data_IF_217610982020
#
_entry.id   IF_217610982020
#
_cell.length_a   1.000
_cell.length_b   1.000
_cell.length_c   1.000
_cell.angle_alpha   90.00
_cell.angle_beta   90.00
_cell.angle_gamma   90.00
#
_symmetry.space_group_name_H-M   'P 1'
#
loop_
_entity.id
_entity.type
_entity.pdbx_description
1 polymer ?
#
# COMPACT_ATOMS: atom_id res chain seq x y z
N UNK A 1 34.57 -49.43 -17.41
CA UNK A 1 33.57 -49.10 -15.94
C UNK A 1 32.42 -48.40 -16.57
N UNK A 2 31.35 -49.22 -16.71
CA UNK A 2 30.04 -48.86 -17.28
C UNK A 2 28.83 -50.20 -16.81
N UNK A 3 28.22 -49.67 -16.43
CA UNK A 3 27.48 -50.27 -15.57
C UNK A 3 25.67 -50.01 -15.73
N UNK A 4 25.01 -50.42 -16.72
CA UNK A 4 24.08 -49.79 -17.36
C UNK A 4 22.88 -50.44 -15.90
N UNK A 5 21.50 -49.79 -16.32
CA UNK A 5 20.50 -50.56 -15.69
C UNK A 5 19.50 -50.41 -16.61
N UNK A 6 19.08 -51.59 -17.55
CA UNK A 6 18.22 -51.42 -18.52
C UNK A 6 16.52 -51.63 -17.57
N UNK A 7 15.48 -51.02 -18.33
CA UNK A 7 14.51 -50.86 -18.13
C UNK A 7 13.59 -52.51 -18.20
N UNK A 8 13.02 -52.71 -16.68
CA UNK A 8 12.38 -53.85 -16.43
C UNK A 8 10.88 -53.03 -16.06
N UNK A 9 9.92 -53.24 -16.96
CA UNK A 9 8.76 -52.96 -16.41
C UNK A 9 7.57 -53.44 -14.92
N UNK A 10 6.93 -52.39 -14.80
CA UNK A 10 5.92 -52.84 -13.41
C UNK A 10 4.82 -51.71 -12.91
N UNK A 11 4.16 -51.97 -13.76
CA UNK A 11 2.41 -52.31 -13.23
C UNK A 11 2.18 -50.65 -13.09
N UNK A 12 0.86 -50.27 -14.00
CA UNK A 12 -0.17 -49.64 -13.83
C UNK A 12 -0.39 -49.03 -11.77
N UNK A 13 -0.12 -49.43 -11.36
CA UNK A 13 -0.70 -48.64 -9.99
C UNK A 13 0.58 -47.86 -9.51
N UNK A 14 1.54 -47.67 -9.80
CA UNK A 14 3.21 -46.93 -9.48
C UNK A 14 2.73 -45.27 -9.54
N UNK A 15 2.35 -45.08 -10.47
CA UNK A 15 1.92 -43.85 -11.30
C UNK A 15 1.22 -42.73 -10.26
N UNK A 16 0.20 -43.47 -10.00
CA UNK A 16 -0.64 -42.57 -9.00
C UNK A 16 -0.27 -42.33 -7.57
N UNK A 17 0.29 -43.37 -7.04
CA UNK A 17 1.15 -42.98 -5.82
C UNK A 17 2.49 -41.75 -5.73
N UNK A 18 3.35 -41.98 -7.44
CA UNK A 18 4.26 -40.82 -7.13
C UNK A 18 3.41 -39.71 -7.65
N UNK A 19 2.34 -39.27 -8.24
CA UNK A 19 1.66 -38.21 -8.79
C UNK A 19 1.10 -37.50 -7.05
N UNK A 20 0.20 -38.25 -6.42
CA UNK A 20 -0.12 -38.11 -5.12
C UNK A 20 1.26 -37.77 -4.48
N UNK A 21 2.43 -38.59 -4.01
CA UNK A 21 3.29 -37.99 -3.29
C UNK A 21 4.34 -36.69 -4.22
N UNK A 22 4.39 -36.96 -5.36
CA UNK A 22 5.19 -35.48 -5.72
C UNK A 22 3.99 -33.59 -5.92
N UNK A 23 2.75 -34.48 -5.92
CA UNK A 23 1.60 -33.28 -5.47
C UNK A 23 2.12 -32.82 -3.93
N UNK A 24 1.94 -34.03 -3.03
CA UNK A 24 1.92 -33.33 -1.55
C UNK A 24 3.27 -32.95 -1.12
N UNK A 25 4.55 -33.53 -1.96
CA UNK A 25 5.64 -32.69 -1.04
C UNK A 25 5.99 -31.42 -1.64
N UNK A 26 5.64 -31.70 -2.88
CA UNK A 26 5.61 -29.93 -3.99
C UNK A 26 4.48 -28.75 -3.00
N UNK A 27 3.21 -29.15 -2.76
CA UNK A 27 2.88 -28.31 -1.54
C UNK A 27 3.65 -28.23 0.22
N UNK A 28 3.67 -29.21 0.36
CA UNK A 28 4.50 -29.17 1.46
C UNK A 28 5.70 -28.34 1.74
N UNK A 29 6.62 -28.35 0.69
CA UNK A 29 8.08 -27.68 1.01
C UNK A 29 7.68 -26.31 0.51
N UNK A 30 6.77 -26.03 0.59
CA UNK A 30 6.38 -24.08 -0.06
C UNK A 30 6.19 -23.95 1.07
N UNK A 31 5.70 -24.81 2.34
CA UNK A 31 4.43 -24.16 3.34
C UNK A 31 5.56 -23.94 4.45
N UNK A 32 7.07 -24.28 4.07
CA UNK A 32 8.24 -23.68 5.07
C UNK A 32 7.88 -21.81 5.90
N UNK A 33 7.51 -21.83 6.99
CA UNK A 33 7.32 -20.66 7.48
C UNK A 33 8.67 -19.50 7.38
N UNK A 34 7.99 -18.54 6.90
CA UNK A 34 8.79 -17.41 7.02
C UNK A 34 9.20 -16.92 8.41
N UNK A 35 9.35 -17.52 9.25
CA UNK A 35 10.23 -17.77 10.28
C UNK A 35 11.50 -18.57 9.95
N UNK A 36 10.96 -19.83 9.60
CA UNK A 36 12.30 -20.72 8.69
C UNK A 36 13.17 -20.14 7.18
N UNK A 37 12.84 -18.95 7.29
CA UNK A 37 13.73 -18.18 5.96
C UNK A 37 14.74 -18.08 6.63
N UNK A 38 15.91 -18.57 6.04
CA UNK A 38 17.37 -18.03 6.07
C UNK A 38 17.20 -16.56 6.19
N UNK A 39 17.99 -15.95 7.24
CA UNK A 39 17.47 -14.65 7.94
C UNK A 39 18.24 -13.65 6.68
N UNK A 40 19.42 -14.38 5.67
CA UNK A 40 19.91 -13.51 4.59
C UNK A 40 18.25 -13.55 3.59
N UNK A 41 17.77 -14.47 3.39
CA UNK A 41 16.39 -14.22 2.37
C UNK A 41 15.41 -13.09 3.26
N UNK A 42 15.17 -13.17 4.29
CA UNK A 42 14.39 -12.45 5.18
C UNK A 42 15.22 -10.70 4.79
N UNK A 43 16.40 -10.74 5.06
CA UNK A 43 17.43 -9.36 5.04
C UNK A 43 17.36 -8.71 3.52
N UNK A 44 17.24 -9.71 2.40
CA UNK A 44 17.47 -9.48 0.86
C UNK A 44 15.64 -9.23 0.37
N UNK A 45 14.96 -9.90 1.02
CA UNK A 45 13.38 -9.60 0.60
C UNK A 45 13.10 -8.32 1.43
N UNK A 46 13.83 -8.28 2.50
CA UNK A 46 13.38 -6.60 3.31
C UNK A 46 14.15 -5.50 2.37
N UNK A 47 15.21 -5.66 2.47
CA UNK A 47 15.78 -5.32 1.32
C UNK A 47 15.77 -4.41 -0.41
N UNK A 48 14.81 -5.48 -0.31
CA UNK A 48 14.09 -5.47 -1.97
C UNK A 48 12.89 -4.78 -1.95
N UNK A 49 11.99 -4.71 -0.80
CA UNK A 49 10.72 -4.60 -0.54
C UNK A 49 11.15 -2.79 -0.49
N UNK A 50 12.54 -2.76 0.60
CA UNK A 50 12.82 -1.36 1.37
C UNK A 50 12.97 -0.29 0.47
N UNK A 51 13.64 -0.73 -0.70
CA UNK A 51 14.35 -0.61 -2.11
C UNK A 51 13.18 -0.16 -2.61
N UNK A 52 12.10 -0.63 -3.15
CA UNK A 52 10.76 -0.16 -3.24
C UNK A 52 10.09 1.08 -3.23
N UNK A 53 9.84 0.61 -1.69
CA UNK A 53 9.58 1.96 -1.18
C UNK A 53 10.74 3.10 -0.83
N UNK A 54 11.84 2.69 -1.04
CA UNK A 54 12.91 4.31 -0.95
C UNK A 54 12.80 4.52 -2.62
N UNK A 55 12.68 3.64 -3.61
CA UNK A 55 12.96 4.51 -4.97
C UNK A 55 11.04 5.07 -4.91
N UNK A 56 10.02 4.85 -4.05
CA UNK A 56 8.79 5.50 -4.38
C UNK A 56 9.36 6.83 -3.77
N UNK A 57 9.10 8.03 -4.60
CA UNK A 57 9.34 9.16 -4.32
C UNK A 57 8.27 9.43 -2.74
N UNK A 58 9.13 9.60 -1.61
CA UNK A 58 8.38 10.41 -0.26
C UNK A 58 7.54 11.41 -0.94
N UNK A 59 6.40 10.95 -0.77
CA UNK A 59 5.02 12.18 -0.60
C UNK A 59 4.95 13.51 -0.09
N UNK A 60 5.26 14.13 -0.43
CA UNK A 60 4.85 15.56 0.51
C UNK A 60 3.34 16.24 0.89
N UNK A 61 2.73 15.39 1.75
CA UNK A 61 2.02 15.96 2.27
C UNK A 61 1.75 16.96 3.24
N UNK A 62 2.35 17.99 3.20
CA UNK A 62 2.85 19.49 3.71
C UNK A 62 2.10 20.05 2.83
N UNK A 63 0.60 20.24 3.11
CA UNK A 63 -0.61 21.20 2.65
C UNK A 63 -0.85 21.34 3.56
N UNK A 64 -1.40 23.35 3.42
CA UNK A 64 -1.88 23.30 4.20
C UNK A 64 -3.11 23.28 4.74
N UNK A 65 -4.22 22.92 3.53
CA UNK A 65 -5.19 22.52 3.76
C UNK A 65 -5.45 20.91 4.71
N UNK A 66 -4.39 20.10 4.17
CA UNK A 66 -4.20 18.47 5.09
C UNK A 66 -4.15 18.74 7.10
N UNK A 67 -3.07 20.06 7.03
CA UNK A 67 -2.81 20.37 7.96
C UNK A 67 -3.51 21.00 8.97
N UNK A 68 -4.88 22.04 8.32
CA UNK A 68 -5.91 22.32 9.22
C UNK A 68 -7.03 21.42 9.34
N UNK A 69 -7.69 20.76 8.06
CA UNK A 69 -8.28 19.85 8.30
C UNK A 69 -7.80 18.56 9.36
N UNK A 70 -6.21 17.88 9.75
CA UNK A 70 -5.59 17.43 10.78
C UNK A 70 -6.26 18.10 12.37
N UNK A 71 -5.80 19.24 12.13
CA UNK A 71 -5.54 20.37 13.28
C UNK A 71 -6.66 20.43 13.95
N UNK A 72 -8.06 20.87 12.97
CA UNK A 72 -9.52 20.56 13.12
C UNK A 72 -10.03 19.90 13.60
N UNK A 73 -9.98 18.56 13.31
CA UNK A 73 -10.77 17.57 13.67
C UNK A 73 -10.21 16.37 14.18
N UNK A 74 -8.43 16.16 14.62
CA UNK A 74 -8.24 15.47 15.01
C UNK A 74 -7.20 15.57 16.74
N UNK A 75 -6.74 15.01 17.71
CA UNK A 75 -6.20 15.05 18.17
C UNK A 75 -4.72 14.40 18.09
N UNK A 76 -3.93 14.65 17.82
CA UNK A 76 -2.22 13.90 17.34
C UNK A 76 -2.06 13.29 18.55
N UNK A 77 -1.26 12.19 18.67
CA UNK A 77 -0.34 11.22 19.81
C UNK A 77 1.01 10.78 18.51
N UNK A 78 2.09 10.89 19.55
CA UNK A 78 2.98 10.41 18.68
C UNK A 78 3.57 8.85 19.38
N UNK A 79 2.30 8.35 20.20
CA UNK A 79 2.40 6.89 20.36
C UNK A 79 1.00 6.36 20.03
N UNK A 80 0.95 5.16 19.94
CA UNK A 80 -0.21 4.08 19.54
C UNK A 80 -1.22 4.10 20.96
N UNK A 81 -2.45 3.93 20.20
CA UNK A 81 -3.20 3.71 21.28
C UNK A 81 -3.40 2.06 22.16
N UNK A 82 -3.33 2.46 23.19
CA UNK A 82 -3.35 0.98 23.85
C UNK A 82 -4.10 -0.30 23.50
N UNK A 83 -4.82 -0.22 22.43
CA UNK A 83 -6.18 -1.30 21.90
C UNK A 83 -4.69 -1.66 20.28
N UNK A 84 -3.85 -0.92 20.02
CA UNK A 84 -3.03 -1.04 19.20
C UNK A 84 -1.96 -1.22 18.99
N UNK A 85 -1.14 -2.52 18.40
CA UNK A 85 0.37 -3.00 18.66
C UNK A 85 1.08 -2.87 17.37
N UNK A 86 2.39 -2.57 17.10
CA UNK A 86 3.08 -2.57 16.24
C UNK A 86 4.60 -3.32 16.67
N UNK A 87 5.10 -4.19 16.76
CA UNK A 87 6.09 -4.85 17.19
C UNK A 87 7.55 -4.10 16.45
N UNK A 88 7.50 -3.17 15.53
CA UNK A 88 8.81 -3.26 14.78
C UNK A 88 8.82 -1.29 13.95
N UNK A 89 7.98 -0.62 14.60
CA UNK A 89 8.05 0.51 13.51
C UNK A 89 8.28 2.16 14.42
N UNK A 90 9.45 3.03 14.06
CA UNK A 90 9.92 4.17 14.15
C UNK A 90 9.02 5.08 13.56
N UNK A 91 8.89 6.25 13.81
CA UNK A 91 8.10 7.69 13.42
C UNK A 91 6.34 7.47 13.41
N UNK A 92 5.61 7.28 14.47
CA UNK A 92 4.27 6.93 14.45
C UNK A 92 3.96 8.18 14.36
N UNK A 93 2.77 8.64 13.63
CA UNK A 93 1.50 9.59 13.87
C UNK A 93 0.19 9.20 14.39
N UNK A 94 -0.22 9.56 15.07
CA UNK A 94 -1.74 8.86 15.33
C UNK A 94 -2.54 10.42 15.69
N UNK A 95 -3.59 10.54 14.49
CA UNK A 95 -4.71 11.36 14.49
C UNK A 95 -6.15 10.85 15.18
N UNK A 96 -6.53 10.90 15.87
CA UNK A 96 -7.83 10.65 16.77
C UNK A 96 -8.64 11.42 16.38
N UNK A 97 -10.25 10.86 15.88
CA UNK A 97 -11.18 12.07 15.55
C UNK A 97 -11.52 13.04 17.08
N UNK A 98 -11.22 14.00 17.04
CA UNK A 98 -11.92 14.87 18.24
C UNK A 98 -13.48 14.64 19.00
N UNK A 99 -14.05 14.02 17.85
CA UNK A 99 -15.70 13.68 18.30
C UNK A 99 -15.86 12.51 18.29
N UNK A 100 -15.42 11.52 17.83
CA UNK A 100 -14.45 9.76 17.80
C UNK A 100 -13.78 9.63 18.19
N UNK A 101 -13.27 8.72 19.10
CA UNK A 101 -11.96 8.58 19.61
C UNK A 101 -12.12 7.29 18.78
N UNK A 102 -13.09 6.56 18.40
CA UNK A 102 -12.54 5.07 17.84
C UNK A 102 -12.38 5.22 16.09
N UNK A 103 -12.52 6.37 15.56
CA UNK A 103 -11.97 6.86 14.57
C UNK A 103 -10.58 7.47 14.55
N UNK A 104 -9.50 6.58 13.70
CA UNK A 104 -8.43 6.84 13.54
C UNK A 104 -7.76 7.19 12.11
N UNK A 105 -6.99 8.07 12.42
CA UNK A 105 -5.99 7.61 11.30
C UNK A 105 -4.68 7.39 11.68
N UNK A 106 -3.66 6.89 11.03
CA UNK A 106 -2.53 6.42 12.24
C UNK A 106 -1.13 5.79 10.56
N UNK A 107 0.01 7.08 11.05
CA UNK A 107 0.43 7.51 9.79
C UNK A 107 1.70 6.71 10.04
N UNK A 108 2.92 6.45 8.94
CA UNK A 108 3.68 5.62 8.94
C UNK A 108 4.70 5.74 7.75
N UNK A 109 5.48 5.95 8.18
CA UNK A 109 6.89 6.42 7.00
C UNK A 109 7.04 4.93 6.24
N UNK A 110 7.35 3.74 7.28
CA UNK A 110 7.71 2.82 6.27
C UNK A 110 7.06 1.69 6.82
N UNK A 111 6.20 0.99 6.07
CA UNK A 111 5.66 -0.20 6.64
C UNK A 111 6.57 -0.99 7.47
N UNK A 112 6.40 -1.73 8.93
CA UNK A 112 7.16 -2.62 9.05
C UNK A 112 6.78 -4.51 8.46
N UNK A 113 7.27 -4.19 7.80
CA UNK A 113 7.53 -5.61 6.65
C UNK A 113 6.96 -6.79 6.86
N UNK A 114 7.43 -6.97 7.87
CA UNK A 114 6.90 -8.57 8.95
C UNK A 114 5.87 -8.20 10.09
N UNK A 115 5.29 -7.37 10.80
CA UNK A 115 5.03 -7.37 11.52
C UNK A 115 3.71 -6.87 11.32
N UNK A 116 2.79 -7.36 11.35
CA UNK A 116 1.13 -6.68 11.04
C UNK A 116 0.97 -5.88 12.50
N UNK A 117 0.31 -4.47 11.84
CA UNK A 117 -0.61 -3.71 13.41
C UNK A 117 -1.55 -4.73 13.87
N UNK A 118 -1.63 -4.98 15.02
CA UNK A 118 -2.63 -5.29 15.49
C UNK A 118 -3.90 -4.01 16.13
N UNK A 119 -4.60 -4.36 15.95
CA UNK A 119 -6.23 -3.44 16.39
C UNK A 119 -7.11 -4.58 17.08
N UNK A 120 -6.94 -4.29 18.33
CA UNK A 120 -7.86 -4.88 19.42
C UNK A 120 -7.08 -6.65 19.26
N UNK A 121 -5.95 -6.70 19.07
CA UNK A 121 -5.63 -7.81 19.11
C UNK A 121 -5.60 -8.65 17.61
N UNK A 122 -6.25 -7.79 17.01
CA UNK A 122 -6.45 -8.51 15.36
C UNK A 122 -5.51 -7.78 14.08
N UNK A 123 -4.97 -8.47 13.47
CA UNK A 123 -4.35 -7.72 12.54
C UNK A 123 -4.99 -7.31 11.44
N UNK A 124 -4.18 -6.12 10.98
CA UNK A 124 -4.99 -4.87 10.41
C UNK A 124 -5.39 -5.32 9.39
N UNK A 125 -6.38 -5.50 8.61
CA UNK A 125 -6.48 -6.12 7.24
C UNK A 125 -5.58 -5.20 5.93
N UNK A 126 -5.26 -5.57 5.02
CA UNK A 126 -4.11 -4.87 4.13
C UNK A 126 -4.90 -4.95 2.83
N UNK A 127 -4.69 -3.38 2.17
CA UNK A 127 -5.63 -3.03 1.18
C UNK A 127 -4.24 -2.86 0.03
N UNK A 128 -4.74 -3.64 -0.85
CA UNK A 128 -4.23 -3.49 -2.18
C UNK A 128 -5.04 -2.93 -3.08
N UNK A 129 -4.41 -1.52 -4.22
CA UNK A 129 -4.62 -1.14 -5.33
C UNK A 129 -4.45 -1.66 -6.44
N UNK A 130 -5.35 -2.04 -7.10
CA UNK A 130 -5.29 -2.56 -8.01
C UNK A 130 -5.37 -1.68 -9.48
N UNK A 131 -4.60 -1.41 -10.25
CA UNK A 131 -4.74 -0.22 -11.45
C UNK A 131 -5.88 -0.79 -12.18
N UNK A 132 -6.87 -0.01 -12.79
CA UNK A 132 -8.37 -0.78 -13.53
C UNK A 132 -8.02 -1.34 -15.16
N UNK A 133 -6.33 -0.91 -15.56
CA UNK A 133 -5.80 -0.95 -16.71
C UNK A 133 -5.05 -2.75 -16.07
N UNK A 134 -4.70 -2.75 -15.61
CA UNK A 134 -4.29 -4.58 -15.20
C UNK A 134 -4.90 -5.78 -15.56
N UNK A 135 -4.03 -6.34 -16.43
CA UNK A 135 -5.07 -7.66 -16.88
C UNK A 135 -4.96 -8.81 -16.22
N UNK A 136 -6.09 -9.02 -15.24
CA UNK A 136 -5.91 -9.90 -14.15
C UNK A 136 -5.65 -11.23 -14.37
N UNK A 137 -6.13 -11.47 -16.07
CA UNK A 137 -5.80 -12.87 -16.65
C UNK A 137 -4.50 -12.96 -16.28
N UNK A 138 -3.29 -12.30 -16.54
CA UNK A 138 -2.10 -11.88 -16.64
C UNK A 138 -1.16 -11.19 -15.10
N UNK A 139 -1.30 -12.03 -13.96
CA UNK A 139 -0.88 -11.29 -12.62
C UNK A 139 0.09 -10.50 -12.37
N UNK A 140 1.23 -11.17 -13.66
CA UNK A 140 2.69 -10.33 -13.74
C UNK A 140 2.51 -8.83 -14.45
N UNK A 141 1.08 -8.51 -14.64
CA UNK A 141 0.94 -6.96 -15.06
C UNK A 141 0.21 -6.14 -13.87
N UNK A 142 0.46 -6.92 -13.05
CA UNK A 142 -0.20 -5.79 -11.90
C UNK A 142 1.37 -5.71 -11.17
N UNK A 143 1.55 -4.31 -11.32
CA UNK A 143 2.66 -4.14 -10.72
C UNK A 143 2.38 -2.61 -9.65
N UNK A 144 2.60 -3.05 -8.52
CA UNK A 144 2.12 -2.03 -6.63
C UNK A 144 3.36 -2.39 -6.32
N UNK A 145 4.14 -1.72 -5.20
CA UNK A 145 5.06 -1.41 -3.93
C UNK A 145 5.31 -2.50 -3.30
N UNK A 146 3.73 -3.01 -3.11
CA UNK A 146 3.29 -3.72 -2.10
C UNK A 146 3.42 -5.07 -2.71
N UNK A 147 3.33 -5.31 -3.59
CA UNK A 147 2.76 -6.62 -4.48
C UNK A 147 4.07 -7.94 -4.18
N UNK A 148 4.71 -7.08 -4.19
CA UNK A 148 6.16 -8.32 -4.00
C UNK A 148 6.12 -8.80 -2.15
N UNK A 149 5.41 -8.06 -1.37
CA UNK A 149 4.98 -8.33 0.26
C UNK A 149 3.97 -9.17 0.04
N UNK A 150 3.19 -8.81 -0.50
CA UNK A 150 1.69 -10.07 -0.66
C UNK A 150 1.93 -11.24 -1.26
N UNK A 151 2.45 -11.24 -1.92
CA UNK A 151 2.90 -12.46 -2.65
C UNK A 151 3.01 -13.56 -1.64
N UNK A 152 4.72 -12.81 -0.92
CA UNK A 152 5.38 -13.67 -0.09
C UNK A 152 4.50 -13.75 1.22
N UNK A 153 3.68 -12.82 1.86
CA UNK A 153 3.26 -13.57 3.00
C UNK A 153 1.95 -14.33 3.06
N UNK A 154 1.15 -14.58 1.35
CA UNK A 154 -0.18 -15.21 1.25
C UNK A 154 0.82 -16.53 0.32
N UNK A 155 1.44 -15.98 -0.04
CA UNK A 155 1.68 -17.03 -1.55
C UNK A 155 1.54 -16.83 -2.72
N UNK A 156 2.12 -17.31 -3.86
CA UNK A 156 1.52 -16.87 -5.44
C UNK A 156 -0.14 -17.90 -5.36
N UNK A 157 0.08 -18.98 -4.86
CA UNK A 157 -1.49 -19.57 -5.25
C UNK A 157 -2.37 -18.79 -4.26
N UNK A 158 -2.70 -18.38 -3.53
CA UNK A 158 -3.54 -17.47 -2.76
C UNK A 158 -3.81 -16.36 -3.47
N UNK A 159 -2.66 -15.64 -3.98
CA UNK A 159 -2.47 -14.24 -4.17
C UNK A 159 -3.32 -14.65 -6.11
N UNK A 160 -3.00 -15.50 -6.78
CA UNK A 160 -3.74 -15.56 -7.68
C UNK A 160 -4.93 -15.96 -7.44
N UNK A 161 -5.28 -16.46 -6.68
CA UNK A 161 -7.27 -17.10 -6.24
C UNK A 161 -7.75 -15.42 -5.68
N UNK A 162 -7.15 -14.93 -5.08
CA UNK A 162 -7.98 -13.70 -4.76
C UNK A 162 -7.99 -12.91 -6.19
N UNK A 163 -6.81 -12.60 -6.78
CA UNK A 163 -7.22 -11.71 -8.00
C UNK A 163 -8.56 -12.14 -8.83
N UNK A 164 -8.23 -14.06 -9.05
CA UNK A 164 -9.45 -14.16 -9.82
C UNK A 164 -10.89 -13.84 -9.11
N UNK A 165 -11.01 -14.16 -8.09
CA UNK A 165 -12.37 -13.21 -7.52
C UNK A 165 -12.17 -12.01 -7.77
N UNK A 166 -11.38 -11.04 -7.33
CA UNK A 166 -11.62 -9.91 -7.68
C UNK A 166 -11.53 -9.19 -8.94
N UNK A 167 -11.35 -10.41 -9.99
CA UNK A 167 -11.66 -10.03 -11.63
C UNK A 167 -13.13 -9.96 -11.70
N UNK A 168 -14.14 -10.85 -11.24
CA UNK A 168 -15.23 -10.17 -11.06
C UNK A 168 -16.35 -9.35 -10.40
N UNK A 169 -15.42 -8.52 -9.80
CA UNK A 169 -15.92 -6.93 -9.48
C UNK A 169 -15.80 -6.58 -10.80
N UNK A 170 -17.10 -5.64 -11.10
CA UNK A 170 -16.87 -4.26 -12.09
C UNK A 170 -15.45 -3.15 -11.41
N UNK A 171 -15.32 -2.90 -13.09
CA UNK A 171 -13.85 -2.06 -12.54
C UNK A 171 -15.03 -0.36 -12.41
N UNK A 172 -14.59 -0.34 -11.05
CA UNK A 172 -15.27 1.28 -10.81
C UNK A 172 -14.30 1.71 -9.60
N UNK A 173 -14.50 3.21 -9.80
CA UNK A 173 -13.49 3.86 -8.85
C UNK A 173 -13.78 3.22 -7.27
N UNK A 174 -12.92 2.49 -6.16
CA UNK A 174 -12.53 2.03 -5.18
C UNK A 174 -13.93 0.93 -5.24
N UNK A 175 -14.44 -0.05 -6.08
CA UNK A 175 -15.20 -0.93 -6.02
C UNK A 175 -13.62 -2.25 -5.68
N UNK A 176 -14.65 -3.20 -4.82
CA UNK A 176 -13.42 -3.89 -3.83
C UNK A 176 -14.29 -5.27 -3.53
N UNK A 177 -13.51 -6.04 -3.20
CA UNK A 177 -13.55 -7.67 -2.61
C UNK A 177 -12.66 -7.47 -1.96
N UNK A 178 -12.76 -8.39 -1.00
CA UNK A 178 -12.06 -9.56 0.48
C UNK A 178 -12.14 -10.75 0.06
N UNK A 179 -10.65 -11.25 0.52
CA UNK A 179 -10.72 -12.43 1.13
C UNK A 179 -10.07 -12.74 2.41
N UNK A 180 -10.91 -13.74 2.70
CA UNK A 180 -10.11 -14.13 4.49
C UNK A 180 -8.31 -14.05 3.49
N UNK A 181 -7.25 -13.91 5.12
CA UNK A 181 -5.75 -13.82 5.31
C UNK A 181 -5.69 -14.88 5.52
N UNK A 182 -5.73 -16.08 4.69
CA UNK A 182 -5.10 -17.36 4.27
C UNK A 182 -3.75 -17.57 3.82
N UNK A 183 -2.67 -16.89 5.33
CA UNK A 183 -1.28 -18.03 5.12
C UNK A 183 -1.12 -19.42 4.59
N UNK A 184 -0.32 -19.60 3.51
CA UNK A 184 -0.38 -21.10 3.37
C UNK A 184 1.57 -20.94 4.45
N UNK A 185 1.62 -20.26 4.97
CA UNK A 185 3.06 -20.12 5.60
C UNK A 185 2.87 -19.92 7.17
N UNK A 186 1.58 -19.54 8.03
CA UNK A 186 1.59 -19.56 9.41
C UNK A 186 0.33 -19.64 9.49
N UNK A 187 -0.28 -20.65 10.68
CA UNK A 187 -1.90 -20.93 10.80
C UNK A 187 -2.01 -19.51 11.32
N UNK A 188 -3.18 -19.55 10.65
CA UNK A 188 -3.81 -17.95 11.25
C UNK A 188 -3.47 -17.30 12.71
N UNK A 189 -2.86 -17.45 13.24
CA UNK A 189 -2.74 -16.89 14.63
C UNK A 189 -3.96 -15.11 14.49
N UNK A 190 -4.37 -15.19 15.66
CA UNK A 190 -4.85 -13.77 15.82
C UNK A 190 -3.94 -12.28 15.42
N UNK A 191 -2.64 -12.45 15.58
CA UNK A 191 -1.82 -11.79 14.93
C UNK A 191 -1.59 -11.78 13.17
N UNK A 192 -2.06 -12.39 12.31
CA UNK A 192 -2.05 -12.59 11.31
C UNK A 192 -3.29 -11.09 10.58
N UNK A 193 -3.29 -10.39 9.58
CA UNK A 193 -3.92 -9.45 8.84
C UNK A 193 -4.81 -10.37 8.81
N UNK A 194 -6.58 -9.56 9.21
CA UNK A 194 -7.39 -9.86 8.89
C UNK A 194 -8.28 -10.64 7.34
N UNK A 195 -8.15 -9.93 6.34
CA UNK A 195 -8.45 -10.10 4.89
C UNK A 195 -7.18 -9.42 4.06
N UNK A 196 -6.96 -9.95 2.98
CA UNK A 196 -6.69 -9.08 1.79
C UNK A 196 -7.79 -8.70 1.40
N UNK A 197 -7.75 -6.82 0.96
CA UNK A 197 -8.89 -6.27 0.20
C UNK A 197 -7.98 -5.50 -0.62
N UNK A 198 -8.99 -6.16 -1.92
CA UNK A 198 -8.47 -5.99 -3.51
C UNK A 198 -9.23 -4.87 -3.47
N UNK A 199 -8.90 -3.78 -4.28
CA UNK A 199 -9.54 -2.48 -4.59
C UNK A 199 -9.19 -1.49 -5.55
N UNK A 200 -9.72 -1.66 -6.56
CA UNK A 200 -9.68 -0.68 -8.16
C UNK A 200 -9.06 0.60 -7.58
N UNK A 201 -7.93 0.76 -8.03
CA UNK A 201 -7.35 2.10 -8.02
C UNK A 201 -8.76 3.23 -8.45
N UNK A 202 -8.80 4.32 -7.46
CA UNK A 202 -10.00 5.56 -8.21
C UNK A 202 -9.05 6.24 -9.05
N UNK A 203 -7.96 6.37 -9.32
CA UNK A 203 -7.24 7.35 -9.95
C UNK A 203 -6.66 6.75 -11.31
N UNK A 204 -6.95 5.36 -11.84
CA UNK A 204 -6.93 5.03 -12.94
C UNK A 204 -7.57 5.58 -13.81
N UNK A 205 -7.52 5.00 -15.12
CA UNK A 205 -8.61 4.74 -16.37
C UNK A 205 -9.58 3.78 -16.12
N UNK A 206 -10.42 4.17 -16.21
CA UNK A 206 -11.87 3.30 -16.03
C UNK A 206 -12.40 3.50 -17.70
N UNK A 207 -13.08 1.99 -17.90
CA UNK A 207 -14.27 2.65 -19.09
C UNK A 207 -15.07 3.12 -18.88
N UNK A 208 -16.00 3.63 -19.89
CA UNK A 208 -17.49 4.43 -19.80
C UNK A 208 -18.41 3.14 -19.57
N UNK A 209 -18.27 2.36 -20.38
CA UNK A 209 -18.93 1.09 -21.12
C UNK A 209 -17.95 -0.21 -20.61
N UNK A 210 -18.66 -1.69 -20.34
CA UNK A 210 -18.14 -3.19 -19.68
C UNK A 210 -17.30 -3.43 -20.69
N UNK A 211 -17.43 -2.95 -21.94
CA UNK A 211 -16.64 -3.62 -23.47
C UNK A 211 -15.64 -2.51 -23.81
N UNK A 212 -15.71 -1.20 -23.49
CA UNK A 212 -14.07 -0.25 -23.58
C UNK A 212 -13.29 -0.25 -22.77
N UNK A 213 -12.02 -0.07 -23.95
CA UNK A 213 -10.96 -0.17 -23.18
C UNK A 213 -10.71 1.11 -22.11
N UNK A 214 -9.85 0.55 -21.08
CA UNK A 214 -9.65 2.30 -20.52
C UNK A 214 -9.36 3.50 -21.34
N UNK A 215 -10.14 4.11 -21.48
CA UNK A 215 -9.36 5.23 -22.66
C UNK A 215 -8.11 6.22 -22.17
N UNK A 216 -7.83 6.99 -22.93
CA UNK A 216 -6.59 8.35 -22.56
C UNK A 216 -7.36 9.58 -21.29
N UNK A 217 -8.54 8.86 -21.19
CA UNK A 217 -8.97 10.30 -20.18
C UNK A 217 -8.85 9.99 -18.79
N UNK A 218 -8.15 10.82 -17.91
CA UNK A 218 -8.38 10.76 -16.55
C UNK A 218 -9.47 10.83 -15.96
N UNK A 219 -9.81 9.85 -14.76
CA UNK A 219 -11.25 9.68 -14.21
C UNK A 219 -10.87 11.55 -12.94
N UNK A 220 -12.22 12.23 -13.17
CA UNK A 220 -12.62 13.01 -12.56
C UNK A 220 -12.03 13.27 -10.82
N UNK A 221 -11.34 11.60 -10.34
CA UNK A 221 -10.98 12.20 -9.07
C UNK A 221 -9.14 12.39 -9.08
N UNK A 222 -8.84 12.47 -10.29
CA UNK A 222 -7.45 13.50 -10.62
C UNK A 222 -7.49 14.87 -10.26
N UNK A 223 -8.89 15.43 -10.55
CA UNK A 223 -9.07 16.84 -11.26
C UNK A 223 -8.45 17.79 -9.86
N UNK A 224 -8.14 19.34 -10.16
CA UNK A 224 -8.01 20.21 -9.06
C UNK A 224 -8.76 20.14 -7.93
N UNK A 225 -10.24 20.33 -8.95
CA UNK A 225 -11.43 20.53 -8.06
C UNK A 225 -11.95 19.01 -7.57
N UNK A 226 -11.34 18.01 -7.75
CA UNK A 226 -12.18 16.84 -7.10
C UNK A 226 -12.15 16.37 -5.60
N UNK A 227 -11.44 17.58 -4.66
CA UNK A 227 -11.36 17.54 -2.89
C UNK A 227 -12.79 16.31 -2.68
N UNK A 228 -14.19 16.86 -2.86
CA UNK A 228 -15.16 16.63 -2.58
C UNK A 228 -15.62 15.37 -2.79
N UNK A 229 -15.54 15.34 -4.32
CA UNK A 229 -15.72 13.91 -4.98
C UNK A 229 -14.68 12.44 -4.58
N UNK A 230 -13.18 13.09 -4.13
CA UNK A 230 -12.40 11.88 -3.40
C UNK A 230 -13.06 11.94 -1.87
N UNK A 231 -13.44 12.72 -1.24
CA UNK A 231 -13.80 12.53 -0.01
C UNK A 231 -15.13 11.75 0.10
N UNK A 232 -16.01 11.72 -1.10
CA UNK A 232 -17.11 11.65 -1.29
C UNK A 232 -17.17 9.72 -1.53
N UNK A 233 -16.22 9.33 -2.39
CA UNK A 233 -15.53 8.01 -2.52
C UNK A 233 -14.87 6.74 -1.50
N UNK A 234 -14.17 8.24 -0.71
CA UNK A 234 -13.60 7.30 0.63
C UNK A 234 -14.16 7.29 1.71
N UNK A 235 -14.95 8.02 1.82
CA UNK A 235 -16.69 7.56 2.65
C UNK A 235 -17.86 6.64 2.17
N UNK A 236 -17.68 6.33 0.86
CA UNK A 236 -18.36 5.16 0.31
C UNK A 236 -17.53 3.89 1.13
N UNK A 237 -16.68 4.17 0.59
CA UNK A 237 -15.22 2.56 -0.04
C UNK A 237 -15.64 2.61 1.94
N UNK A 238 -15.23 3.74 3.50
CA UNK A 238 -15.34 2.71 4.57
C UNK A 238 -16.61 3.16 4.70
N UNK A 239 -17.66 3.07 4.91
CA UNK A 239 -18.89 2.62 5.02
C UNK A 239 -19.09 1.27 4.77
N UNK A 240 -18.93 1.00 3.96
CA UNK A 240 -19.11 -0.45 2.85
C UNK A 240 -18.03 -1.13 3.44
N UNK A 241 -16.74 -1.02 3.87
CA UNK A 241 -15.71 -2.11 4.70
C UNK A 241 -16.46 -2.30 6.07
N UNK A 242 -17.24 -1.14 6.92
CA UNK A 242 -17.86 -1.43 7.98
C UNK A 242 -18.94 -2.31 8.18
N UNK A 243 -19.49 -2.25 6.91
CA UNK A 243 -21.00 -2.65 6.81
C UNK A 243 -20.40 -4.37 6.82
N UNK A 244 -18.83 -4.81 6.22
CA UNK A 244 -18.67 -5.90 6.20
C UNK A 244 -18.00 -6.35 7.01
N UNK A 245 -18.07 -5.79 8.20
CA UNK A 245 -17.10 -5.55 9.82
C UNK A 245 -15.67 -5.67 9.41
N UNK A 246 -15.25 -4.65 8.16
CA UNK A 246 -13.86 -4.39 8.47
C UNK A 246 -13.70 -3.29 9.19
N UNK A 247 -13.30 -2.94 10.65
CA UNK A 247 -13.24 -1.96 11.58
C UNK A 247 -11.37 -1.49 11.36
N UNK A 248 -10.67 -1.72 10.37
CA UNK A 248 -9.04 -1.18 10.31
C UNK A 248 -8.67 -1.79 9.32
N UNK A 249 -8.19 -0.79 8.73
CA UNK A 249 -7.39 -1.15 7.03
C UNK A 249 -5.94 -0.60 6.84
N UNK A 250 -4.93 -1.17 6.37
CA UNK A 250 -3.56 -0.69 5.60
C UNK A 250 -3.69 -0.40 4.80
N UNK A 251 -3.48 0.76 4.35
CA UNK A 251 -3.31 1.28 3.02
C UNK A 251 -1.78 1.76 2.54
N UNK A 252 -0.94 0.89 1.78
CA UNK A 252 0.10 1.10 1.07
C UNK A 252 0.21 2.57 0.22
N UNK A 253 0.54 3.78 0.85
CA UNK A 253 0.26 4.42 -0.02
C UNK A 253 0.70 5.33 -1.50
N UNK A 254 1.71 4.96 -1.98
CA UNK A 254 2.03 4.59 -2.84
C UNK A 254 1.33 3.40 -3.88
N UNK A 255 0.84 2.67 -3.57
CA UNK A 255 -0.43 1.90 -4.38
C UNK A 255 -1.30 2.57 -4.88
N UNK A 256 -1.65 3.30 -3.89
CA UNK A 256 -2.66 4.59 -3.68
C UNK A 256 -2.72 5.41 -4.77
N UNK A 257 -1.70 6.28 -4.63
CA UNK A 257 -0.99 7.41 -5.25
C UNK A 257 -0.58 7.29 -6.68
N UNK A 258 0.05 6.13 -7.22
CA UNK A 258 1.00 6.14 -8.05
C UNK A 258 0.93 4.65 -8.91
N UNK A 259 -0.56 4.88 -8.75
CA UNK A 259 -0.81 3.56 -9.51
C UNK A 259 0.26 3.24 -11.30
N UNK A 260 0.46 2.32 -11.51
CA UNK A 260 1.10 1.57 -12.53
C UNK A 260 0.29 1.17 -13.70
N UNK A 261 0.36 1.77 -14.93
CA UNK A 261 -0.15 0.95 -15.92
C UNK A 261 0.30 -0.54 -16.13
N UNK A 262 -0.02 -1.16 -17.45
CA UNK A 262 -0.06 -2.09 -18.27
C UNK A 262 1.75 -1.88 -18.85
N UNK A 263 1.95 -0.86 -19.19
CA UNK A 263 3.36 -0.69 -19.73
C UNK A 263 4.06 -0.60 -18.28
N UNK A 264 3.73 -0.29 -17.14
CA UNK A 264 5.07 -0.15 -16.19
C UNK A 264 5.28 1.04 -15.90
N UNK A 265 4.78 2.19 -16.64
CA UNK A 265 4.34 3.27 -16.41
C UNK A 265 4.00 4.28 -15.39
N UNK A 266 4.43 5.04 -14.24
CA UNK A 266 3.72 5.84 -13.41
C UNK A 266 2.28 6.58 -14.22
N UNK A 267 1.28 6.28 -13.61
CA UNK A 267 0.65 6.96 -14.00
C UNK A 267 0.16 8.23 -13.92
N UNK A 268 1.00 8.45 -12.43
CA UNK A 268 2.00 10.17 -12.38
C UNK A 268 2.77 10.78 -13.36
N UNK A 269 3.40 10.11 -14.02
CA UNK A 269 4.29 11.10 -14.93
C UNK A 269 3.59 11.04 -16.29
N UNK A 270 2.33 10.44 -16.57
CA UNK A 270 1.22 10.71 -17.45
C UNK A 270 0.66 12.39 -16.64
N UNK A 271 0.24 12.27 -15.75
CA UNK A 271 -0.22 13.24 -14.89
C UNK A 271 0.71 14.53 -13.66
N UNK A 272 1.02 14.21 -13.64
CA UNK A 272 2.20 15.08 -12.73
C UNK A 272 2.65 16.79 -13.48
N UNK A 273 2.57 16.70 -14.64
CA UNK A 273 2.85 18.10 -15.36
C UNK A 273 1.91 18.72 -14.89
N UNK A 274 0.51 18.45 -14.22
CA UNK A 274 -0.59 19.63 -14.08
C UNK A 274 -1.08 19.75 -12.62
N UNK A 275 -0.21 18.88 -11.54
CA UNK A 275 -1.00 19.35 -10.38
C UNK A 275 0.30 18.60 -9.13
N UNK A 276 0.73 19.49 -8.74
CA UNK A 276 2.07 19.32 -7.64
C UNK A 276 1.25 18.99 -6.06
N UNK A 277 -0.13 19.11 -5.99
CA UNK A 277 -1.10 19.01 -5.09
C UNK A 277 -1.73 17.92 -4.98
N UNK A 278 -1.69 17.10 -5.97
CA UNK A 278 -2.57 15.68 -5.60
C UNK A 278 -2.41 15.45 -4.53
N UNK A 279 -1.33 13.97 -4.39
CA UNK A 279 -0.73 13.66 -2.71
C UNK A 279 -1.50 14.23 -2.21
N UNK A 280 -1.36 15.41 -1.56
CA UNK A 280 -1.98 16.19 -0.34
C UNK A 280 -3.58 16.30 -0.15
N UNK A 281 -3.85 16.51 -1.77
CA UNK A 281 -5.20 16.53 -1.80
C UNK A 281 -6.07 15.50 -1.84
N UNK A 282 -5.55 14.12 -1.81
CA UNK A 282 -5.96 12.82 -1.52
C UNK A 282 -5.57 12.41 0.01
N UNK A 283 -4.96 12.95 0.55
CA UNK A 283 -4.36 13.26 2.20
C UNK A 283 -5.65 14.16 2.68
N UNK A 284 -5.88 15.05 1.94
CA UNK A 284 -7.11 16.00 2.86
C UNK A 284 -8.25 15.15 2.63
N UNK A 285 -8.72 15.10 1.87
CA UNK A 285 -10.05 13.93 1.32
C UNK A 285 -10.07 12.48 2.12
N UNK A 286 -9.54 12.09 2.80
CA UNK A 286 -9.45 10.89 3.28
C UNK A 286 -9.46 11.05 4.53
N UNK A 287 -8.65 12.12 5.32
CA UNK A 287 -8.91 12.48 6.88
C UNK A 287 -9.94 13.80 7.03
N UNK A 288 -10.98 14.26 5.82
CA UNK A 288 -12.52 14.29 5.89
C UNK A 288 -13.32 13.66 5.76
N UNK A 289 -12.95 12.39 5.04
CA UNK A 289 -14.18 11.42 4.99
C UNK A 289 -14.03 10.94 6.35
N UNK A 290 -12.78 10.38 6.98
CA UNK A 290 -12.42 10.24 8.50
C UNK A 290 -13.35 11.35 9.64
N UNK A 291 -13.09 12.07 9.82
CA UNK A 291 -13.93 12.74 10.26
C UNK A 291 -15.41 12.71 10.12
N UNK A 292 -16.42 12.52 8.89
CA UNK A 292 -17.50 12.28 8.84
C UNK A 292 -17.53 10.93 9.11
N UNK A 293 -16.90 9.91 9.00
CA UNK A 293 -17.36 8.90 9.84
C UNK A 293 -17.43 8.73 11.24
N UNK A 294 -16.62 10.07 11.91
CA UNK A 294 -16.92 10.42 13.22
C UNK A 294 -17.98 10.64 13.86
N UNK A 295 -18.53 11.60 12.95
CA UNK A 295 -19.78 12.33 13.11
C UNK A 295 -20.85 11.10 14.07
N UNK A 296 -20.82 10.04 13.55
CA UNK A 296 -21.86 8.45 13.90
C UNK A 296 -20.39 7.97 15.43
N UNK A 297 -21.38 8.43 16.24
CA UNK A 297 -20.42 8.07 17.59
C UNK A 297 -20.42 6.17 18.10
N UNK A 298 -21.02 5.96 17.23
CA UNK A 298 -21.23 4.37 17.09
C UNK A 298 -19.87 3.66 16.24
N UNK A 299 -19.81 4.61 15.10
CA UNK A 299 -18.68 4.14 14.26
C UNK A 299 -17.19 3.52 15.12
N UNK A 300 -16.59 2.87 14.47
CA UNK A 300 -15.33 2.38 14.97
C UNK A 300 -14.46 1.93 13.75
N UNK A 301 -13.79 2.96 13.17
CA UNK A 301 -12.63 2.70 11.67
C UNK A 301 -11.25 3.32 12.28
N UNK A 302 -10.17 2.58 11.79
CA UNK A 302 -8.61 2.65 11.98
C UNK A 302 -8.40 2.44 10.37
N UNK A 303 -7.49 3.68 9.71
CA UNK A 303 -6.58 3.55 8.53
C UNK A 303 -5.36 3.60 9.32
N UNK A 304 -4.88 3.15 8.77
CA UNK A 304 -3.57 2.70 8.92
C UNK A 304 -2.60 2.93 7.74
N UNK A 305 -2.02 4.23 7.43
CA UNK A 305 -1.68 4.56 5.82
C UNK A 305 -0.20 5.01 5.65
N UNK A 306 0.40 4.02 5.08
CA UNK A 306 1.95 4.18 5.11
C UNK A 306 2.58 4.84 4.11
N UNK A 307 4.08 5.03 4.33
CA UNK A 307 4.63 6.08 3.03
C UNK A 307 4.30 7.22 2.93
N UNK A 308 3.77 8.06 4.54
CA UNK A 308 3.68 9.40 4.32
C UNK A 308 5.89 9.42 5.30
N UNK A 309 6.29 10.64 3.82
CA UNK A 309 7.16 10.94 4.36
C UNK A 309 7.69 11.82 5.82
N UNK A 310 7.02 12.40 6.23
CA UNK A 310 6.61 13.21 7.58
C UNK A 310 5.45 13.77 8.34
N UNK A 311 5.40 13.86 9.15
CA UNK A 311 4.24 14.88 10.04
C UNK A 311 3.39 16.13 9.40
N UNK A 312 2.07 15.57 8.74
CA UNK A 312 1.92 16.83 8.31
C UNK A 312 1.68 18.79 9.17
N UNK A 313 1.42 17.96 10.29
CA UNK A 313 1.38 18.91 11.70
C UNK A 313 2.61 19.63 12.01
N UNK A 314 3.87 18.72 11.15
CA UNK A 314 5.62 18.83 11.70
C UNK A 314 5.70 19.93 10.52
N UNK A 315 6.07 21.04 9.67
CA UNK A 315 6.85 21.31 8.98
C UNK A 315 7.73 20.87 9.21
N UNK A 316 8.48 20.46 8.14
CA UNK A 316 10.35 20.34 8.46
C UNK A 316 10.47 21.96 8.52
N UNK A 317 11.54 22.08 9.73
CA UNK A 317 12.40 23.41 9.38
C UNK A 317 12.80 23.35 7.92
N UNK A 318 12.44 24.63 7.45
CA UNK A 318 13.55 24.45 6.26
C UNK A 318 14.66 23.91 6.46
N UNK A 319 15.33 23.54 5.30
CA UNK A 319 16.70 22.91 5.70
C UNK A 319 17.10 24.63 4.50
N UNK A 320 18.17 25.54 5.66
CA UNK A 320 18.09 26.36 5.01
C UNK A 320 19.82 25.91 4.51
N UNK A 321 19.55 25.75 3.47
CA UNK A 321 20.57 25.25 2.20
C UNK A 321 21.38 26.56 2.52
N UNK A 322 22.48 26.86 3.34
CA UNK A 322 22.99 27.68 3.78
C UNK A 322 23.99 28.06 2.19
N UNK A 323 23.88 28.98 1.97
CA UNK A 323 24.88 29.96 1.11
C UNK A 323 25.83 29.61 0.46
N UNK A 324 26.06 28.46 -0.45
CA UNK A 324 27.17 27.75 -0.76
C UNK A 324 27.45 28.77 -2.39
N UNK A 325 28.32 29.24 -2.49
CA UNK A 325 28.92 29.98 -4.36
C UNK A 325 28.31 31.15 -4.69
N UNK A 326 27.77 31.90 -3.75
CA UNK A 326 28.27 33.53 -5.29
C UNK A 326 29.47 34.31 -4.34
N UNK A 327 29.99 34.30 -3.67
CA UNK A 327 30.79 35.56 -2.95
C UNK A 327 32.33 35.32 -3.71
N UNK A 328 32.62 35.82 -4.68
CA UNK A 328 33.70 35.93 -5.07
C UNK A 328 33.85 36.87 -6.36
N UNK A 329 33.35 37.66 -6.07
CA UNK A 329 33.25 39.17 -6.72
C UNK A 329 33.31 40.43 -5.88
N UNK A 330 33.99 40.52 -5.00
CA UNK A 330 34.90 42.18 -4.43
C UNK A 330 35.46 42.37 -5.35
N UNK A 331 34.86 43.32 -6.63
CA UNK A 331 35.75 44.31 -7.60
C UNK A 331 36.40 45.05 -6.10
N UNK A 332 37.26 45.54 -6.26
CA UNK A 332 38.27 46.65 -6.21
C UNK A 332 39.81 47.33 -6.23
N UNK A 333 40.01 46.93 -7.52
CA UNK A 333 41.57 47.68 -7.15
C UNK A 333 42.76 47.54 -6.07
N UNK A 334 43.59 47.03 -6.72
CA UNK A 334 44.60 48.08 -6.13
C UNK A 334 46.15 47.46 -7.43
N UNK A 335 46.26 48.00 -8.17
CA UNK A 335 47.85 48.49 -9.41
C UNK A 335 48.85 48.02 -7.94
N UNK A 336 49.95 47.94 -8.55
CA UNK A 336 50.77 48.39 -9.06
C UNK A 336 51.57 47.63 -10.09
N UNK A 337 52.10 48.09 -11.30
CA UNK A 337 52.96 47.78 -12.36
C UNK A 337 53.92 46.76 -11.84
N UNK A 338 54.80 45.45 -12.85
CA UNK A 338 55.82 45.53 -12.87
C UNK A 338 56.49 44.41 -14.34
N UNK A 339 56.46 44.92 -15.40
CA UNK A 339 57.38 44.40 -16.97
C UNK A 339 56.46 43.56 -17.35
#
# INVERSE_FOLDING_TARGET
>A
MVCGITLGALGAPGLAVATAVGITLGAILLGTSLALLPESTKTNVRKRIQGTFEKSRSYNFLSSGLADALKTNFKESTSLPKDMQSPAIEDVNVFTAKNNSKVRLVTFKIPSLFSPILDNGKGVSRACFIPPEANLTKPSTVNNSSLEMFKLELGDHNWNTNLAEFSQKTKQPAGWSRTAWNSSVTPSSEESPQYLINIWNPFGHYPKTPNEQPGDRRHPLYGKRSLEDQKEMFVGLFKSLMTEGIHSIGIYGHDLLFPKGNNNDFYIDMFAQFDGDFDSRVGEALSLALTEIAQNKDSKFSVCFYGMGGNPLRKPKPMDFGQTYIDDTIDDEDFPDIF
#
